data_IF_190813773552
#
_entry.id   IF_190813773552
#
_cell.length_a   1.000
_cell.length_b   1.000
_cell.length_c   1.000
_cell.angle_alpha   90.00
_cell.angle_beta   90.00
_cell.angle_gamma   90.00
#
_symmetry.space_group_name_H-M   'P 1'
#
loop_
_entity.id
_entity.type
_entity.pdbx_description
1 polymer ?
#
# COMPACT_ATOMS: atom_id res chain seq x y z
N UNK A 1 24.13 17.24 7.54
CA UNK A 1 23.71 18.54 8.27
C UNK A 1 22.53 18.67 7.30
N UNK A 2 22.12 19.10 6.66
CA UNK A 2 21.11 19.38 5.92
C UNK A 2 19.73 18.71 6.53
N UNK A 3 19.75 17.40 6.88
CA UNK A 3 18.44 16.24 6.88
C UNK A 3 17.88 17.05 8.79
N UNK A 4 19.25 17.20 9.10
CA UNK A 4 18.88 17.65 11.07
C UNK A 4 18.30 18.80 10.93
N UNK A 5 18.92 20.00 9.91
CA UNK A 5 18.50 21.12 9.90
C UNK A 5 16.73 20.80 10.00
N UNK A 6 16.55 20.03 8.95
CA UNK A 6 14.91 20.05 8.34
C UNK A 6 14.51 19.28 9.60
N UNK A 7 14.52 18.41 10.15
CA UNK A 7 14.36 17.83 11.30
C UNK A 7 13.78 18.73 12.42
N UNK A 8 14.49 19.28 12.59
CA UNK A 8 14.79 20.65 13.82
C UNK A 8 13.56 21.64 13.50
N UNK A 9 13.65 22.03 12.37
CA UNK A 9 12.54 23.23 11.78
C UNK A 9 11.01 22.65 11.45
N UNK A 10 10.89 21.26 11.30
CA UNK A 10 9.49 20.23 11.71
C UNK A 10 9.36 20.02 12.94
N UNK A 11 10.33 20.12 13.76
CA UNK A 11 9.55 19.67 15.26
C UNK A 11 9.27 20.66 15.46
N UNK A 12 10.32 21.92 15.77
CA UNK A 12 9.75 23.71 16.25
C UNK A 12 8.31 23.81 15.81
N UNK A 13 7.75 23.63 14.61
CA UNK A 13 6.54 23.96 13.88
C UNK A 13 5.27 22.93 14.15
N UNK A 14 6.07 21.73 14.84
CA UNK A 14 4.93 20.90 15.10
C UNK A 14 4.59 20.87 16.74
N UNK A 15 5.85 21.70 17.31
CA UNK A 15 5.47 22.23 18.91
C UNK A 15 4.74 23.50 19.32
N UNK A 16 4.91 24.42 18.20
CA UNK A 16 4.08 25.48 17.77
C UNK A 16 2.47 25.28 17.81
N UNK A 17 2.59 24.34 16.70
CA UNK A 17 1.00 24.01 16.72
C UNK A 17 0.03 23.50 17.75
N UNK A 18 0.90 22.36 18.24
CA UNK A 18 0.67 21.76 20.09
C UNK A 18 0.01 23.33 21.17
N UNK A 19 1.00 24.17 21.23
CA UNK A 19 0.65 25.03 22.04
C UNK A 19 -0.70 26.03 21.67
N UNK A 20 -1.32 25.88 20.76
CA UNK A 20 -2.48 27.03 20.36
C UNK A 20 -3.69 26.17 20.67
N UNK A 21 -3.66 24.96 20.67
CA UNK A 21 -4.68 24.14 20.56
C UNK A 21 -5.42 23.79 21.90
N UNK A 22 -6.64 24.77 22.63
CA UNK A 22 -7.47 24.79 23.26
C UNK A 22 -9.02 24.70 22.84
N UNK A 23 -9.26 23.77 21.81
CA UNK A 23 -10.65 23.43 21.81
C UNK A 23 -11.24 22.20 20.86
N UNK A 24 -11.56 21.21 21.98
CA UNK A 24 -11.99 20.19 21.38
C UNK A 24 -12.95 19.88 20.27
N UNK A 25 -12.34 19.13 19.03
CA UNK A 25 -13.49 18.31 18.43
C UNK A 25 -13.21 18.39 17.11
N UNK A 26 -13.65 19.69 16.46
CA UNK A 26 -13.64 20.33 15.00
C UNK A 26 -12.31 20.21 14.99
N UNK A 27 -11.41 20.40 15.29
CA UNK A 27 -10.00 20.44 15.51
C UNK A 27 -9.03 19.25 15.10
N UNK A 28 -9.81 18.30 15.85
CA UNK A 28 -8.69 16.95 15.54
C UNK A 28 -9.23 16.72 14.09
N UNK A 29 -10.36 16.22 13.60
CA UNK A 29 -10.24 15.83 12.26
C UNK A 29 -9.40 16.58 11.13
N UNK A 30 -9.36 18.07 11.84
CA UNK A 30 -8.21 18.95 10.83
C UNK A 30 -6.57 19.02 11.57
N UNK A 31 -6.61 18.33 12.31
CA UNK A 31 -5.43 17.84 13.07
C UNK A 31 -5.22 16.13 12.10
N UNK A 32 -5.99 15.44 12.22
CA UNK A 32 -5.43 14.25 11.73
C UNK A 32 -5.48 14.30 10.12
N UNK A 33 -6.41 15.33 9.54
CA UNK A 33 -5.49 15.21 8.08
C UNK A 33 -4.41 16.15 8.07
N UNK A 34 -4.23 16.66 8.70
CA UNK A 34 -2.90 17.55 8.54
C UNK A 34 -1.30 16.43 8.81
N UNK A 35 -1.58 15.78 9.81
CA UNK A 35 -0.56 15.05 9.93
C UNK A 35 -0.39 14.04 8.79
N UNK A 36 -1.61 13.49 8.14
CA UNK A 36 -2.06 12.67 7.03
C UNK A 36 -0.97 13.43 6.20
N UNK A 37 -1.37 14.19 5.23
CA UNK A 37 -0.77 15.44 4.55
C UNK A 37 1.14 15.18 4.58
N UNK A 38 1.18 16.13 6.33
CA UNK A 38 2.64 15.74 6.57
C UNK A 38 3.22 14.73 6.10
N UNK A 39 2.93 13.48 6.24
CA UNK A 39 3.11 11.97 6.33
C UNK A 39 3.63 12.16 4.92
N UNK A 40 2.71 12.46 4.11
CA UNK A 40 2.30 11.81 2.74
C UNK A 40 3.45 13.04 1.74
N UNK A 41 3.75 14.11 2.50
CA UNK A 41 4.75 14.59 1.44
C UNK A 41 6.39 14.21 2.25
N UNK A 42 6.30 13.69 3.56
CA UNK A 42 7.77 12.89 4.10
C UNK A 42 8.03 11.77 3.31
N UNK A 43 6.83 11.45 3.00
CA UNK A 43 6.90 9.45 1.46
C UNK A 43 7.41 10.57 0.41
N UNK A 44 6.44 11.23 -0.18
CA UNK A 44 7.24 11.74 -1.21
C UNK A 44 8.78 12.45 -1.47
N UNK A 45 8.96 12.82 -0.52
CA UNK A 45 11.02 13.31 -0.47
C UNK A 45 11.63 12.07 -0.55
N UNK A 46 11.02 11.17 0.88
CA UNK A 46 12.01 9.72 1.29
C UNK A 46 11.73 9.06 -0.59
N UNK A 47 10.93 9.09 -0.95
CA UNK A 47 10.71 8.47 -2.35
C UNK A 47 11.37 8.75 -3.64
N UNK A 48 11.75 10.54 -3.60
CA UNK A 48 12.67 11.30 -4.22
C UNK A 48 14.23 11.31 -3.97
N UNK A 49 14.17 11.16 -2.85
CA UNK A 49 16.05 10.64 -2.35
C UNK A 49 16.08 9.25 -2.71
N UNK A 50 15.26 8.44 -2.23
CA UNK A 50 15.54 6.84 -2.56
C UNK A 50 14.48 6.05 -2.87
N UNK A 51 14.65 6.15 -4.06
CA UNK A 51 13.58 5.17 -4.89
C UNK A 51 13.26 3.83 -4.37
N UNK A 52 14.01 3.29 -3.83
CA UNK A 52 14.14 1.98 -3.37
C UNK A 52 13.31 1.95 -1.94
N UNK A 53 12.89 2.55 -1.29
CA UNK A 53 12.23 2.93 -0.49
C UNK A 53 10.51 2.63 -0.77
N UNK A 54 10.57 3.13 -1.90
CA UNK A 54 8.95 2.79 -2.42
C UNK A 54 7.94 1.10 -2.65
N UNK A 55 7.22 0.99 -2.43
CA UNK A 55 6.67 -0.62 -2.31
C UNK A 55 6.57 -0.85 -4.19
N UNK A 56 6.23 0.09 -4.39
CA UNK A 56 6.18 -0.47 -6.11
C UNK A 56 7.10 0.59 -7.08
N UNK A 57 7.71 -0.14 -7.96
CA UNK A 57 8.62 0.82 -9.00
C UNK A 57 7.26 1.08 -10.23
N UNK A 58 7.31 2.33 -10.53
CA UNK A 58 6.65 2.70 -11.38
C UNK A 58 6.87 2.54 -12.82
N UNK A 59 7.82 1.72 -13.06
CA UNK A 59 7.61 1.19 -14.60
C UNK A 59 6.63 0.16 -14.56
N UNK A 60 5.82 0.02 -16.16
CA UNK A 60 5.59 -0.99 -16.93
C UNK A 60 5.76 -2.33 -17.16
N UNK A 61 5.88 -3.42 -16.43
CA UNK A 61 4.68 -3.66 -15.59
C UNK A 61 5.33 -3.35 -14.06
N UNK A 62 4.38 -3.14 -12.96
CA UNK A 62 4.57 -2.82 -11.71
C UNK A 62 4.96 -3.99 -11.08
N UNK A 63 6.13 -3.38 -10.48
CA UNK A 63 6.69 -4.44 -10.04
C UNK A 63 7.15 -3.96 -8.25
N UNK A 64 7.73 -5.23 -7.58
CA UNK A 64 7.43 -5.09 -6.04
C UNK A 64 8.69 -4.60 -6.08
N UNK A 65 9.56 -3.54 -4.97
CA UNK A 65 10.91 -3.40 -4.42
C UNK A 65 11.14 -4.30 -3.60
N UNK A 66 12.17 -4.76 -3.17
CA UNK A 66 12.62 -5.11 -1.83
C UNK A 66 12.00 -5.03 -0.79
N UNK A 67 11.34 -3.71 -0.69
CA UNK A 67 10.67 -2.66 0.53
C UNK A 67 9.35 -3.52 0.13
N UNK A 68 8.92 -3.68 -0.85
CA UNK A 68 7.32 -3.74 -1.30
C UNK A 68 7.22 -6.04 -1.03
N UNK A 69 8.85 -6.25 -1.67
CA UNK A 69 8.37 -7.52 -1.62
C UNK A 69 7.83 -8.49 0.19
N UNK A 70 9.16 -7.24 1.33
CA UNK A 70 9.33 -7.36 2.79
C UNK A 70 7.74 -7.47 2.74
N UNK A 71 7.14 -6.21 2.70
CA UNK A 71 5.15 -5.95 2.80
C UNK A 71 4.71 -6.87 2.33
N UNK A 72 4.96 -7.97 1.47
CA UNK A 72 4.25 -8.65 1.18
C UNK A 72 4.41 -10.45 1.73
N UNK A 73 5.76 -10.38 2.15
CA UNK A 73 6.12 -11.32 3.33
C UNK A 73 5.41 -11.28 4.49
N UNK A 74 5.56 -9.79 5.36
CA UNK A 74 4.87 -9.52 6.41
C UNK A 74 3.54 -9.69 6.47
N UNK A 75 2.88 -9.31 5.45
CA UNK A 75 1.29 -9.51 5.44
C UNK A 75 0.99 -11.34 4.55
N UNK A 76 1.68 -11.90 4.81
CA UNK A 76 1.29 -13.11 4.52
C UNK A 76 0.55 -13.15 3.07
N UNK A 77 0.98 -12.21 2.32
CA UNK A 77 0.52 -12.64 0.96
C UNK A 77 0.06 -13.49 0.25
N UNK A 78 0.96 -14.49 0.57
CA UNK A 78 0.42 -15.59 -0.21
C UNK A 78 -0.70 -16.57 0.01
N UNK A 79 -0.82 -16.41 1.08
CA UNK A 79 -1.69 -17.51 2.02
C UNK A 79 -2.61 -16.54 1.61
N UNK A 80 -3.10 -15.62 1.83
CA UNK A 80 -4.39 -14.28 1.76
C UNK A 80 -4.76 -14.52 0.45
N UNK A 81 -3.90 -14.74 -0.96
CA UNK A 81 -4.17 -14.38 -2.10
C UNK A 81 -4.27 -15.44 -2.94
N UNK A 82 -4.14 -16.81 -2.67
CA UNK A 82 -4.10 -17.87 -3.08
C UNK A 82 -5.35 -18.41 -3.38
N UNK A 83 -6.29 -18.64 -2.79
CA UNK A 83 -8.10 -18.51 -2.95
C UNK A 83 -8.82 -17.80 -4.17
N UNK A 84 -7.94 -16.63 -4.08
CA UNK A 84 -8.11 -15.70 -5.32
C UNK A 84 -8.13 -15.91 -6.41
N UNK A 85 -6.94 -17.01 -6.84
CA UNK A 85 -6.20 -16.64 -8.01
C UNK A 85 -7.45 -17.35 -9.17
N UNK A 86 -7.91 -18.56 -8.95
CA UNK A 86 -8.77 -18.80 -9.64
C UNK A 86 -9.68 -18.22 -10.36
N UNK A 87 -10.28 -17.27 -9.41
CA UNK A 87 -12.07 -16.60 -9.75
C UNK A 87 -10.97 -15.42 -10.89
N UNK A 88 -9.82 -14.95 -10.61
CA UNK A 88 -9.30 -13.93 -11.11
C UNK A 88 -8.51 -14.36 -12.88
N UNK A 89 -7.83 -15.33 -12.89
CA UNK A 89 -8.30 -16.55 -13.90
C UNK A 89 -9.01 -16.49 -15.24
N UNK A 90 -10.61 -16.57 -14.55
CA UNK A 90 -11.24 -16.43 -15.22
C UNK A 90 -12.04 -15.22 -15.47
N UNK A 91 -11.74 -13.85 -14.83
CA UNK A 91 -11.99 -12.76 -14.88
C UNK A 91 -11.07 -12.06 -15.87
N UNK A 92 -9.83 -12.89 -16.22
CA UNK A 92 -9.23 -12.63 -16.60
C UNK A 92 -9.03 -13.18 -18.25
N UNK A 93 -9.89 -13.79 -18.36
CA UNK A 93 -10.24 -14.95 -19.71
C UNK A 93 -9.94 -13.86 -20.97
N UNK A 94 -9.33 -13.83 -21.91
CA UNK A 94 -8.60 -12.89 -23.02
C UNK A 94 -8.40 -11.48 -23.23
N UNK A 95 -8.00 -11.23 -21.84
CA UNK A 95 -7.21 -9.77 -21.57
C UNK A 95 -6.02 -10.03 -22.02
N UNK A 96 -5.26 -9.06 -22.19
CA UNK A 96 -3.81 -8.65 -22.55
C UNK A 96 -3.21 -8.68 -21.09
N UNK A 97 -1.62 -8.86 -21.29
CA UNK A 97 -0.96 -8.78 -20.17
C UNK A 97 -1.04 -7.42 -19.26
N UNK A 98 -1.38 -6.46 -19.68
CA UNK A 98 -2.18 -4.83 -19.19
C UNK A 98 -2.95 -4.94 -18.98
N UNK A 99 -4.18 -5.78 -19.09
CA UNK A 99 -5.74 -5.88 -18.54
C UNK A 99 -5.80 -6.96 -16.98
N UNK A 100 -4.95 -7.69 -17.49
CA UNK A 100 -4.20 -8.35 -16.24
C UNK A 100 -4.19 -7.91 -15.36
N UNK A 101 -3.41 -7.03 -15.08
CA UNK A 101 -2.29 -6.57 -14.06
C UNK A 101 -3.60 -5.34 -13.70
N UNK A 102 -4.32 -4.52 -14.86
CA UNK A 102 -5.49 -3.59 -13.92
C UNK A 102 -6.52 -4.16 -13.20
N UNK A 103 -7.05 -5.63 -13.89
CA UNK A 103 -7.86 -6.35 -12.85
C UNK A 103 -7.24 -6.36 -11.74
N UNK A 104 -6.15 -7.04 -11.51
CA UNK A 104 -5.74 -7.48 -10.25
C UNK A 104 -4.97 -6.20 -9.63
N UNK A 105 -4.97 -5.16 -9.96
CA UNK A 105 -5.13 -4.16 -9.14
C UNK A 105 -6.27 -3.45 -8.75
N UNK A 106 -6.98 -3.40 -9.48
CA UNK A 106 -8.77 -2.74 -9.43
C UNK A 106 -9.08 -4.04 -8.20
N UNK A 107 -9.30 -5.31 -8.41
CA UNK A 107 -9.53 -6.27 -7.78
C UNK A 107 -9.16 -6.34 -6.10
N UNK A 108 -7.67 -5.95 -5.93
CA UNK A 108 -6.92 -5.99 -4.84
C UNK A 108 -7.58 -4.26 -3.99
N UNK A 109 -7.63 -3.61 -4.78
CA UNK A 109 -8.25 -1.97 -4.25
C UNK A 109 -9.62 -2.18 -3.69
N UNK A 110 -10.57 -2.75 -4.51
CA UNK A 110 -11.77 -2.37 -4.47
C UNK A 110 -12.71 -3.53 -3.92
N UNK A 111 -12.51 -4.67 -4.18
CA UNK A 111 -13.56 -5.72 -3.69
C UNK A 111 -12.59 -7.09 -2.84
N UNK A 112 -11.11 -7.19 -2.46
CA UNK A 112 -10.64 -8.02 -2.12
C UNK A 112 -10.89 -7.80 -0.30
N UNK A 113 -11.04 -6.59 0.18
CA UNK A 113 -10.77 -6.26 1.96
C UNK A 113 -13.08 -6.50 1.95
N UNK A 114 -13.73 -6.95 0.85
CA UNK A 114 -15.10 -6.71 0.41
C UNK A 114 -15.21 -8.87 1.21
N UNK A 115 -14.09 -9.04 0.21
CA UNK A 115 -14.17 -10.92 0.06
C UNK A 115 -13.82 -11.31 1.41
N UNK A 116 -12.65 -10.83 1.81
CA UNK A 116 -12.02 -10.87 3.32
C UNK A 116 -13.04 -11.02 4.37
N UNK A 117 -13.62 -9.90 4.89
CA UNK A 117 -14.22 -9.45 5.82
C UNK A 117 -15.34 -10.49 5.74
N UNK A 118 -15.62 -10.79 4.58
CA UNK A 118 -17.16 -12.09 4.25
C UNK A 118 -16.44 -13.53 4.72
N UNK A 119 -15.43 -13.65 4.35
CA UNK A 119 -14.94 -14.83 3.67
C UNK A 119 -13.66 -15.46 5.18
N UNK A 120 -13.00 -14.82 5.49
CA UNK A 120 -11.71 -15.00 6.55
C UNK A 120 -11.78 -13.47 7.40
N UNK A 121 -12.48 -13.13 8.13
CA UNK A 121 -12.30 -11.41 8.35
C UNK A 121 -10.90 -11.02 9.35
N UNK A 122 -10.24 -12.46 9.99
CA UNK A 122 -9.03 -12.41 10.96
C UNK A 122 -8.30 -11.55 8.86
N UNK A 123 -7.84 -12.37 8.13
CA UNK A 123 -7.18 -11.76 7.06
C UNK A 123 -7.25 -9.90 7.03
N UNK A 124 -8.56 -9.99 7.03
CA UNK A 124 -8.79 -8.35 6.79
C UNK A 124 -8.24 -7.50 7.80
N UNK A 125 -8.61 -8.04 8.74
CA UNK A 125 -8.48 -7.49 10.34
C UNK A 125 -6.49 -7.52 10.32
N UNK A 126 -6.11 -8.53 9.76
CA UNK A 126 -4.47 -8.37 9.83
C UNK A 126 -3.97 -7.61 9.07
N UNK A 127 -4.53 -7.48 7.98
CA UNK A 127 -3.99 -6.11 6.70
C UNK A 127 -4.32 -5.00 7.10
N UNK A 128 -5.41 -4.24 8.08
CA UNK A 128 -5.54 -2.92 8.61
C UNK A 128 -4.72 -3.11 9.56
N UNK A 129 -4.48 -4.03 10.81
CA UNK A 129 -3.50 -3.41 11.50
C UNK A 129 -1.79 -3.84 11.07
N UNK A 130 -1.95 -4.33 10.00
CA UNK A 130 -0.83 -4.55 9.28
C UNK A 130 -0.08 -2.67 8.92
N UNK A 131 -1.38 -2.21 8.16
CA UNK A 131 -1.29 -0.85 7.76
C UNK A 131 -1.27 0.28 8.71
N UNK A 132 -1.98 -0.09 9.85
CA UNK A 132 -1.76 0.80 10.79
C UNK A 132 -0.38 0.79 11.77
N UNK A 133 0.21 -0.17 11.76
CA UNK A 133 1.65 -0.49 12.78
C UNK A 133 2.53 0.13 12.40
N UNK A 134 2.69 -0.05 11.12
CA UNK A 134 3.71 0.25 9.74
C UNK A 134 3.22 2.32 9.12
N UNK A 135 2.30 2.41 9.93
CA UNK A 135 2.12 3.84 9.62
C UNK A 135 1.90 4.28 7.93
N UNK A 136 1.23 3.25 7.51
CA UNK A 136 1.16 3.16 5.58
C UNK A 136 -0.92 3.39 4.99
N UNK A 137 -1.29 3.66 4.19
CA UNK A 137 -2.11 3.76 4.08
C UNK A 137 -2.72 2.16 3.23
N UNK A 138 -4.05 1.56 3.85
CA UNK A 138 -4.28 0.89 3.90
C UNK A 138 -4.23 0.35 1.89
N UNK A 139 -4.46 1.23 1.50
CA UNK A 139 -4.43 1.47 -0.08
C UNK A 139 -3.23 1.29 -0.85
N UNK A 140 -2.21 1.90 0.00
CA UNK A 140 -0.80 1.20 -0.45
C UNK A 140 -0.33 -0.46 0.15
N UNK A 141 -1.00 -0.65 0.85
CA UNK A 141 -0.70 -2.21 1.24
C UNK A 141 -1.59 -3.11 0.33
N UNK A 142 -2.52 -3.09 -0.14
CA UNK A 142 -3.50 -3.02 -1.33
C UNK A 142 -3.44 -3.42 -2.49
N UNK A 143 -2.28 -2.29 -3.09
CA UNK A 143 -1.97 -2.23 -4.01
C UNK A 143 -0.69 -3.41 -4.12
N UNK A 144 0.56 -2.81 -2.99
CA UNK A 144 1.41 -4.54 -2.82
C UNK A 144 0.62 -6.23 -3.11
N UNK A 145 -0.22 -6.27 -2.56
CA UNK A 145 -1.21 -7.55 -2.71
C UNK A 145 -1.70 -7.56 -4.14
N UNK A 146 -2.21 -6.88 -4.78
CA UNK A 146 -2.41 -6.63 -6.28
C UNK A 146 -1.57 -7.11 -6.87
N UNK A 147 -0.30 -6.93 -7.10
CA UNK A 147 1.20 -6.87 -8.02
C UNK A 147 1.23 -8.54 -7.55
N UNK A 148 0.91 -8.69 -6.17
CA UNK A 148 1.72 -9.93 -5.62
C UNK A 148 0.33 -10.83 -6.22
N UNK A 149 -0.93 -10.67 -6.32
CA UNK A 149 -2.29 -11.55 -7.58
C UNK A 149 -2.20 -11.73 -8.73
N UNK A 150 -1.30 -10.68 -9.19
CA UNK A 150 -1.36 -10.32 -10.82
C UNK A 150 -0.25 -11.19 -10.59
N UNK A 151 0.98 -11.75 -10.28
CA UNK A 151 2.01 -12.67 -10.42
C UNK A 151 1.60 -13.93 -10.64
N UNK A 152 0.99 -14.33 -9.38
CA UNK A 152 0.63 -15.41 -8.89
C UNK A 152 -0.67 -16.23 -10.07
N UNK A 153 -1.19 -14.47 -11.02
CA UNK A 153 -1.79 -15.31 -11.88
C UNK A 153 -1.10 -15.41 -12.82
N UNK A 154 -0.19 -14.77 -13.47
CA UNK A 154 0.90 -14.77 -14.55
C UNK A 154 1.31 -15.87 -14.59
N UNK A 155 1.72 -16.66 -13.25
CA UNK A 155 2.37 -18.05 -12.81
C UNK A 155 1.56 -19.25 -13.33
N UNK A 156 0.29 -19.25 -13.24
CA UNK A 156 -0.61 -19.53 -13.41
C UNK A 156 -1.31 -19.89 -14.46
N UNK A 157 -0.62 -18.90 -15.48
CA UNK A 157 -1.07 -19.01 -16.92
C UNK A 157 -0.01 -19.60 -17.56
N UNK A 158 1.17 -19.46 -17.05
CA UNK A 158 2.29 -19.99 -17.46
C UNK A 158 2.86 -18.39 -18.37
N UNK A 159 2.57 -17.34 -17.93
CA UNK A 159 2.90 -15.87 -18.79
C UNK A 159 4.37 -15.70 -18.24
N UNK A 160 5.08 -14.36 -18.77
CA UNK A 160 6.65 -14.34 -18.17
C UNK A 160 6.38 -13.78 -17.20
N UNK A 161 6.95 -13.82 -15.43
CA UNK A 161 7.27 -12.90 -15.16
C UNK A 161 8.07 -11.82 -15.74
N UNK A 162 7.91 -10.68 -15.78
CA UNK A 162 9.42 -9.81 -16.23
C UNK A 162 9.61 -8.97 -14.67
N UNK A 163 11.33 -9.60 -14.72
CA UNK A 163 12.11 -9.82 -13.96
C UNK A 163 13.06 -8.55 -13.38
#
# INVERSE_FOLDING_TARGET
MAVVIVAIAVLGFIWKAAEWKGNKDAESKNFIQFIEEVRDDIKKILWALNPETRPIEKKSPLRLTDYGMKMAQEMKADEILQPYVSRLIDATKGKTVYGIQEECIRYARHDLMGDLRTKNKLQADSIEIYAFQKGINLYEALEVLGVVLRDKVFTSLNLPLEE
#
